data_IF_809697355945
#
_entry.id   IF_809697355945
#
_cell.length_a   1.000
_cell.length_b   1.000
_cell.length_c   1.000
_cell.angle_alpha   90.00
_cell.angle_beta   90.00
_cell.angle_gamma   90.00
#
_symmetry.space_group_name_H-M   'P 1'
#
loop_
_entity.id
_entity.type
_entity.pdbx_description
1 polymer ?
#
# COMPACT_ATOMS: atom_id res chain seq x y z
N UNK A 1 3.03 -8.46 -3.11
CA UNK A 1 2.53 -8.47 -2.00
C UNK A 1 1.30 -7.00 -1.68
N UNK A 2 2.36 -6.19 -1.44
CA UNK A 2 1.72 -4.81 -0.77
C UNK A 2 1.51 -3.83 -1.92
N UNK A 3 1.72 -4.48 -3.20
CA UNK A 3 1.14 -3.65 -3.94
C UNK A 3 -0.29 -4.29 -4.27
N UNK A 4 -0.73 -5.88 -4.57
CA UNK A 4 -1.91 -6.21 -4.50
C UNK A 4 -2.52 -5.97 -3.47
N UNK A 5 -2.42 -5.91 -2.05
CA UNK A 5 -3.44 -5.17 -1.03
C UNK A 5 -3.96 -3.87 -1.23
N UNK A 6 -3.24 -3.09 -2.35
CA UNK A 6 -3.33 -2.01 -2.14
C UNK A 6 -4.04 -1.66 -3.36
N UNK A 7 -4.03 -2.31 -4.12
CA UNK A 7 -4.94 -2.79 -5.72
C UNK A 7 -6.41 -3.10 -5.12
N UNK A 8 -6.16 -3.85 -4.36
CA UNK A 8 -7.31 -4.42 -3.60
C UNK A 8 -8.32 -3.85 -2.69
N UNK A 9 -7.68 -2.82 -1.96
CA UNK A 9 -8.17 -1.54 -1.37
C UNK A 9 -8.84 -0.79 -1.85
N UNK A 10 -8.05 -0.73 -3.09
CA UNK A 10 -8.53 0.43 -4.44
C UNK A 10 -9.86 0.16 -4.61
N UNK A 11 -10.14 -1.52 -5.10
CA UNK A 11 -11.30 -2.04 -5.94
C UNK A 11 -11.98 -1.88 -4.70
N UNK A 12 -12.16 -2.12 -3.78
CA UNK A 12 -12.98 -2.25 -2.56
C UNK A 12 -13.66 -1.04 -2.16
N UNK A 13 -12.96 0.28 -2.65
CA UNK A 13 -13.07 1.33 -2.29
C UNK A 13 -13.94 1.77 -3.66
N UNK A 14 -13.91 1.06 -4.83
CA UNK A 14 -14.64 1.59 -5.93
C UNK A 14 -16.03 1.11 -5.48
N UNK A 15 -15.85 -0.36 -5.18
CA UNK A 15 -17.50 -0.98 -4.88
C UNK A 15 -17.97 -0.21 -4.26
N UNK A 16 -17.57 0.20 -2.85
CA UNK A 16 -18.30 0.76 -2.29
C UNK A 16 -18.51 2.06 -2.37
N UNK A 17 -18.43 2.55 -3.41
CA UNK A 17 -18.61 4.21 -4.09
C UNK A 17 -17.81 5.19 -3.58
N UNK A 18 -16.76 4.83 -2.73
CA UNK A 18 -16.49 5.85 -2.01
C UNK A 18 -15.00 6.63 -3.30
N UNK A 19 -14.73 5.72 -3.94
CA UNK A 19 -13.57 5.90 -4.82
C UNK A 19 -14.60 6.25 -6.23
N UNK A 20 -14.49 7.18 -7.24
CA UNK A 20 -15.01 7.35 -8.21
C UNK A 20 -14.96 6.04 -9.34
N UNK A 21 -15.58 6.13 -10.05
CA UNK A 21 -15.09 4.65 -11.16
C UNK A 21 -14.33 5.09 -12.20
N UNK A 22 -13.01 4.68 -11.69
CA UNK A 22 -11.66 4.53 -12.63
C UNK A 22 -10.95 3.82 -12.90
N UNK A 23 -10.58 3.79 -14.28
CA UNK A 23 -9.22 2.56 -14.49
C UNK A 23 -8.16 2.59 -13.23
N UNK A 24 -7.86 1.53 -12.60
CA UNK A 24 -7.04 1.05 -12.07
C UNK A 24 -5.49 0.34 -12.68
N UNK A 25 -4.49 1.01 -12.25
CA UNK A 25 -3.30 0.75 -13.12
C UNK A 25 -2.96 -0.57 -12.93
N UNK A 26 -2.32 -1.57 -13.77
CA UNK A 26 -2.16 -2.82 -13.39
C UNK A 26 -1.37 -2.77 -12.51
N UNK A 27 -0.64 -2.28 -12.39
CA UNK A 27 0.59 -2.03 -11.10
C UNK A 27 0.55 -1.08 -10.54
N UNK A 28 0.64 -1.16 -8.72
CA UNK A 28 0.59 0.42 -7.83
C UNK A 28 2.25 -0.04 -7.49
N UNK A 29 3.01 0.76 -7.58
CA UNK A 29 4.24 1.09 -7.06
C UNK A 29 4.28 1.04 -5.59
N UNK A 30 5.24 0.34 -4.74
CA UNK A 30 5.35 0.64 -3.49
C UNK A 30 6.79 0.47 -3.04
N UNK A 31 6.94 1.65 -3.32
CA UNK A 31 8.27 1.88 -2.26
C UNK A 31 8.92 2.08 -1.29
N UNK A 32 9.75 1.80 -0.73
CA UNK A 32 10.18 2.47 0.94
C UNK A 32 9.85 4.10 1.09
N UNK A 33 9.42 3.91 2.16
CA UNK A 33 8.99 5.49 2.76
C UNK A 33 10.86 6.26 2.85
N UNK A 34 10.11 7.33 2.55
CA UNK A 34 12.01 8.70 2.25
C UNK A 34 11.83 8.50 3.68
N UNK A 35 11.02 8.68 5.14
CA UNK A 35 11.03 8.75 6.08
C UNK A 35 10.19 7.55 7.00
N UNK A 36 10.79 7.80 8.24
CA UNK A 36 10.89 6.69 9.34
C UNK A 36 9.40 6.71 10.00
N UNK A 37 8.49 7.88 10.02
CA UNK A 37 7.86 8.50 10.84
C UNK A 37 6.85 8.26 9.65
N UNK A 38 6.40 7.80 8.62
CA UNK A 38 5.39 7.15 7.23
C UNK A 38 5.61 5.91 7.19
N UNK A 39 6.40 5.18 7.87
CA UNK A 39 6.17 3.78 8.13
C UNK A 39 7.28 2.93 7.31
N UNK A 40 7.37 1.93 6.84
CA UNK A 40 8.19 1.23 6.03
C UNK A 40 8.37 1.60 4.86
N UNK A 41 6.86 1.71 3.72
CA UNK A 41 6.52 1.24 2.65
C UNK A 41 5.27 2.68 2.61
N UNK A 42 6.15 3.23 1.19
CA UNK A 42 4.59 4.56 0.44
C UNK A 42 4.20 4.14 -0.73
N UNK A 43 3.22 4.52 -1.13
CA UNK A 43 2.45 4.40 -2.63
C UNK A 43 1.94 5.81 -2.94
N UNK A 44 2.17 6.30 -4.33
CA UNK A 44 1.50 7.46 -4.67
C UNK A 44 0.66 7.10 -5.50
N UNK A 45 -0.15 5.88 -5.53
CA UNK A 45 -1.52 5.21 -6.33
C UNK A 45 -2.65 6.31 -6.18
N UNK A 46 -3.23 7.19 -4.91
CA UNK A 46 -3.88 7.91 -5.18
C UNK A 46 -3.63 9.27 -5.46
N UNK A 47 -2.61 9.69 -5.41
CA UNK A 47 -1.91 10.66 -6.72
C UNK A 47 -1.89 10.32 -7.85
N UNK A 48 -1.76 8.96 -8.19
CA UNK A 48 -2.01 8.52 -10.16
C UNK A 48 -3.61 8.61 -10.53
N UNK A 49 -4.61 8.24 -9.07
CA UNK A 49 -5.79 8.29 -9.38
C UNK A 49 -6.59 9.46 -9.45
N UNK A 50 -5.96 10.40 -8.98
CA UNK A 50 -6.31 11.95 -8.69
C UNK A 50 -6.18 12.55 -9.85
N UNK A 51 -4.83 12.51 -10.86
CA UNK A 51 -4.97 12.78 -12.00
C UNK A 51 -6.05 12.29 -12.93
N UNK A 52 -6.19 11.19 -13.10
CA UNK A 52 -7.33 10.62 -13.88
C UNK A 52 -8.90 11.03 -13.62
N UNK A 53 -8.69 10.82 -12.04
CA UNK A 53 -10.57 11.20 -11.71
C UNK A 53 -10.60 13.32 -11.48
N UNK A 54 -9.69 13.47 -11.43
CA UNK A 54 -9.89 15.05 -11.06
C UNK A 54 -9.83 15.40 -9.22
N UNK A 55 -10.32 13.99 -8.79
CA UNK A 55 -10.85 14.16 -7.04
C UNK A 55 -9.27 14.77 -6.68
N UNK A 56 -9.60 14.75 -5.28
CA UNK A 56 -8.61 15.25 -4.49
C UNK A 56 -7.74 13.81 -4.03
N UNK A 57 -6.69 13.74 -4.26
CA UNK A 57 -5.66 12.78 -3.50
C UNK A 57 -5.55 12.30 -2.51
N UNK A 58 -5.87 13.32 -1.34
CA UNK A 58 -5.50 13.30 -0.28
C UNK A 58 -6.95 12.03 0.53
N UNK A 59 -8.25 12.80 -0.27
CA UNK A 59 -9.28 12.09 -0.06
C UNK A 59 -9.82 10.73 -0.64
N UNK A 60 -9.09 10.02 -2.08
CA UNK A 60 -8.81 8.85 -2.45
C UNK A 60 -7.71 8.36 -1.62
N UNK A 61 -6.75 8.78 -1.24
CA UNK A 61 -6.13 8.29 -0.49
C UNK A 61 -6.61 7.44 1.06
N UNK A 62 -7.21 8.90 1.64
CA UNK A 62 -8.21 7.93 2.58
C UNK A 62 -9.28 6.62 2.70
N UNK A 63 -10.17 7.05 1.15
CA UNK A 63 -11.20 6.43 0.62
C UNK A 63 -9.98 4.50 0.43
N UNK A 64 -8.89 4.67 -0.20
CA UNK A 64 -8.66 3.62 -0.36
C UNK A 64 -8.13 2.91 1.41
N UNK A 65 -7.20 3.79 2.15
CA UNK A 65 -6.68 3.64 3.26
C UNK A 65 -8.29 2.71 4.02
N UNK A 66 -9.10 3.04 4.33
CA UNK A 66 -9.94 2.59 5.00
C UNK A 66 -11.03 1.42 4.45
N UNK A 67 -10.35 1.45 2.83
CA UNK A 67 -11.12 -0.24 2.47
C UNK A 67 -9.84 -1.00 2.33
N UNK A 68 -8.80 -1.20 2.35
CA UNK A 68 -7.25 -2.02 2.72
C UNK A 68 -7.75 -2.90 3.54
N UNK A 69 -8.35 -4.25 2.78
CA UNK A 69 -8.28 -5.68 3.70
C UNK A 69 -7.36 -5.77 5.26
N UNK A 70 -7.42 -6.09 6.14
CA UNK A 70 -6.13 -6.56 7.01
C UNK A 70 -5.20 -7.10 6.54
N UNK A 71 -4.23 -7.70 6.97
CA UNK A 71 -3.33 -8.31 6.61
C UNK A 71 -2.36 -8.46 7.63
N UNK A 72 -2.12 -9.92 8.06
CA UNK A 72 -0.83 -10.29 8.81
C UNK A 72 0.22 -9.66 8.44
N UNK A 73 0.84 -8.97 7.16
CA UNK A 73 1.80 -8.10 7.14
C UNK A 73 1.87 -6.92 7.25
N UNK A 74 0.90 -6.39 7.01
CA UNK A 74 0.69 -4.84 7.68
C UNK A 74 0.34 -4.50 8.82
N UNK A 75 0.70 -4.00 9.81
CA UNK A 75 0.75 -3.76 11.05
C UNK A 75 -0.51 -2.43 11.21
N UNK A 76 0.25 -1.45 10.41
CA UNK A 76 -0.74 0.00 10.03
C UNK A 76 -0.33 0.53 8.55
N UNK A 77 -1.68 1.15 8.24
CA UNK A 77 -1.80 1.99 7.02
C UNK A 77 -2.11 3.44 7.76
N UNK A 78 -1.19 4.03 6.79
CA UNK A 78 -1.74 5.89 7.10
C UNK A 78 -2.03 6.55 5.76
N UNK A 79 -1.98 7.51 5.85
CA UNK A 79 -1.96 8.84 4.83
C UNK A 79 -1.15 9.81 4.98
N UNK A 80 -0.49 10.30 4.01
CA UNK A 80 0.19 11.56 4.12
C UNK A 80 -0.11 12.69 2.97
N UNK A 81 0.16 13.85 3.35
CA UNK A 81 0.09 15.24 2.27
C UNK A 81 1.12 15.05 1.37
N UNK A 82 1.25 15.02 -0.02
CA UNK A 82 -0.11 15.43 -0.93
C UNK A 82 -1.08 14.22 -0.88
N UNK A 83 -1.56 13.23 -0.71
CA UNK A 83 -1.76 11.87 -1.26
C UNK A 83 -1.29 10.57 -1.43
N UNK A 84 0.23 10.34 -0.49
CA UNK A 84 0.57 9.27 -0.10
C UNK A 84 0.10 7.98 0.92
N UNK A 85 -0.32 6.78 0.21
CA UNK A 85 -0.86 5.69 1.38
C UNK A 85 0.71 5.32 1.83
N UNK A 86 1.20 5.26 3.02
CA UNK A 86 1.75 4.54 3.87
C UNK A 86 1.31 3.50 4.50
N UNK A 87 2.58 2.63 4.51
CA UNK A 87 2.64 1.27 4.99
C UNK A 87 3.78 0.75 6.36
N UNK A 88 3.10 0.10 7.11
CA UNK A 88 3.35 0.22 8.50
C UNK A 88 3.68 -1.54 8.29
N UNK A 89 4.71 -2.36 8.63
CA UNK A 89 5.01 -3.85 8.41
C UNK A 89 4.48 -4.43 9.45
N UNK A 90 4.16 -5.09 9.74
CA UNK A 90 3.77 -5.72 10.72
C UNK A 90 5.60 -6.99 11.58
N UNK A 91 6.29 -6.60 12.76
CA UNK A 91 7.38 -6.76 13.38
C UNK A 91 7.42 -8.37 12.89
N UNK A 92 6.27 -9.28 13.25
CA UNK A 92 6.67 -10.80 12.75
C UNK A 92 6.60 -11.33 11.65
N UNK A 93 6.14 -10.60 10.56
CA UNK A 93 6.02 -10.92 9.16
C UNK A 93 7.83 -10.71 8.85
N UNK A 94 8.08 -9.24 9.46
CA UNK A 94 9.89 -8.82 9.14
C UNK A 94 10.64 -10.58 9.56
N UNK A 95 10.51 -10.84 11.17
CA UNK A 95 10.97 -11.94 11.29
C UNK A 95 11.01 -13.33 10.27
N UNK A 96 9.38 -13.51 9.76
CA UNK A 96 9.15 -15.01 8.96
C UNK A 96 10.30 -14.78 7.64
N UNK A 97 10.11 -13.26 6.79
CA UNK A 97 11.33 -13.35 6.11
C UNK A 97 12.85 -13.64 6.51
N UNK A 98 13.12 -13.30 7.05
CA UNK A 98 14.77 -13.05 7.61
C UNK A 98 14.81 -14.53 7.49
N UNK A 99 13.98 -15.54 8.15
CA UNK A 99 13.95 -16.57 8.47
C UNK A 99 13.70 -17.46 7.01
N UNK A 100 13.12 -17.00 5.78
CA UNK A 100 13.18 -17.56 4.58
C UNK A 100 14.05 -17.57 3.86
N UNK A 101 14.66 -16.06 4.25
CA UNK A 101 16.42 -15.47 3.44
C UNK A 101 17.19 -16.64 3.90
N UNK A 102 17.29 -16.48 4.96
CA UNK A 102 18.62 -17.37 5.62
C UNK A 102 18.20 -19.10 5.00
N UNK A 103 17.35 -19.87 4.85
CA UNK A 103 16.75 -20.92 3.95
C UNK A 103 17.18 -21.11 2.69
N UNK A 104 17.12 -19.83 2.10
CA UNK A 104 17.65 -20.02 1.09
C UNK A 104 19.68 -19.78 0.94
N UNK A 105 19.67 -19.10 2.33
CA UNK A 105 21.44 -19.27 2.20
C UNK A 105 22.29 -20.39 1.99
N UNK A 106 21.69 -21.66 2.11
CA UNK A 106 22.67 -22.41 2.27
C UNK A 106 22.56 -23.21 0.63
N UNK A 107 23.36 -22.51 -0.23
CA UNK A 107 24.03 -22.70 -1.54
C UNK A 107 24.79 -21.47 -1.84
N UNK A 108 25.48 -21.07 -0.92
CA UNK A 108 26.54 -20.35 -1.21
C UNK A 108 27.74 -21.38 0.00
N UNK A 109 28.13 -22.51 -0.81
CA UNK A 109 29.47 -23.62 -0.79
C UNK A 109 30.20 -23.31 -1.74
#
# INVERSE_FOLDING_TARGET
MLSALLLQGARAAQHAGTLPACELPESAPVAPAKNAMWGDFSSALALQLAKTTGAKPADLAAAIQVCIPGSALVERTGCSAPGFINFTLAPAWLAQQVERILQRGSAYA
#
